data_IF_071929414616
#
_entry.id   IF_071929414616
#
_cell.length_a   1.000
_cell.length_b   1.000
_cell.length_c   1.000
_cell.angle_alpha   90.00
_cell.angle_beta   90.00
_cell.angle_gamma   90.00
#
_symmetry.space_group_name_H-M   'P 1'
#
loop_
_entity.id
_entity.type
_entity.pdbx_description
1 polymer ?
#
# COMPACT_ATOMS: atom_id res chain seq x y z
N UNK A 1 10.28 -2.45 8.03
CA UNK A 1 8.47 -1.77 8.56
C UNK A 1 7.69 -3.10 8.39
N UNK A 2 6.93 -2.84 9.39
CA UNK A 2 6.01 -4.06 9.61
C UNK A 2 4.55 -3.82 8.72
N UNK A 3 3.92 -4.67 8.97
CA UNK A 3 2.68 -4.51 7.69
C UNK A 3 1.73 -3.39 8.65
N UNK A 4 1.56 -2.63 10.04
CA UNK A 4 0.92 -2.06 10.83
C UNK A 4 1.17 -0.37 10.23
N UNK A 5 2.97 -0.32 9.84
CA UNK A 5 3.77 0.32 9.26
C UNK A 5 3.29 0.70 8.29
N UNK A 6 3.30 0.00 7.33
CA UNK A 6 2.68 0.09 5.95
C UNK A 6 1.32 0.60 6.11
N UNK A 7 0.33 0.10 6.46
CA UNK A 7 -0.76 0.69 6.90
C UNK A 7 -1.17 2.16 6.80
N UNK A 8 -0.31 2.45 7.98
CA UNK A 8 -0.04 3.94 8.72
C UNK A 8 0.82 4.90 7.48
N UNK A 9 1.48 4.54 7.28
CA UNK A 9 2.06 5.04 5.85
C UNK A 9 1.31 5.44 4.86
N UNK A 10 0.46 4.35 4.56
CA UNK A 10 -0.76 4.52 3.45
C UNK A 10 -1.82 5.83 3.45
N UNK A 11 -2.11 5.21 5.01
CA UNK A 11 -3.27 6.26 5.78
C UNK A 11 -2.78 8.03 5.03
N UNK A 12 -1.33 8.31 5.61
CA UNK A 12 -0.78 9.62 4.99
C UNK A 12 -0.56 9.88 3.77
N UNK A 13 0.14 8.75 3.16
CA UNK A 13 -0.16 9.23 1.76
C UNK A 13 -1.79 9.71 1.11
N UNK A 14 -3.01 8.70 1.37
CA UNK A 14 -4.07 8.77 1.33
C UNK A 14 -5.07 10.17 1.91
N UNK A 15 -4.23 10.92 2.97
CA UNK A 15 -4.63 11.59 3.49
C UNK A 15 -6.17 11.39 4.35
N UNK A 16 -6.07 10.15 5.17
CA UNK A 16 -7.20 9.78 5.87
C UNK A 16 -6.71 9.28 7.38
N UNK A 17 -8.10 9.32 8.16
CA UNK A 17 -7.69 8.90 9.64
C UNK A 17 -6.40 8.02 9.99
N UNK A 18 -5.88 8.28 11.13
CA UNK A 18 -5.02 6.94 11.56
C UNK A 18 -6.04 6.04 12.08
N UNK A 19 -5.66 4.50 11.75
CA UNK A 19 -6.33 3.15 11.23
C UNK A 19 -7.94 3.32 11.04
N UNK A 20 -8.08 3.79 10.01
CA UNK A 20 -9.22 4.07 9.31
C UNK A 20 -8.95 2.99 7.91
N UNK A 21 -8.01 3.06 7.67
CA UNK A 21 -7.71 2.05 6.20
C UNK A 21 -7.57 1.00 6.63
N UNK A 22 -8.30 -0.52 5.85
CA UNK A 22 -8.93 -1.20 6.17
C UNK A 22 -8.18 -2.23 5.10
N UNK A 23 -7.55 -3.97 4.92
CA UNK A 23 -7.93 -4.40 4.02
C UNK A 23 -8.64 -4.48 3.00
N UNK A 24 -9.64 -4.73 3.42
CA UNK A 24 -10.72 -4.57 2.20
C UNK A 24 -11.06 -3.27 1.39
N UNK A 25 -10.33 -1.99 1.95
CA UNK A 25 -10.51 -1.19 0.76
C UNK A 25 -9.85 -1.37 0.12
N UNK A 26 -10.22 -0.40 -1.08
CA UNK A 26 -9.67 -0.36 -2.78
C UNK A 26 -9.87 0.93 -3.15
N UNK A 27 -9.24 1.55 -4.04
CA UNK A 27 -9.43 2.59 -4.92
C UNK A 27 -11.18 3.03 -5.01
N UNK A 28 -11.86 2.20 -5.24
CA UNK A 28 -13.48 2.52 -5.33
C UNK A 28 -13.70 2.90 -3.92
N UNK A 29 -13.24 2.28 -2.42
CA UNK A 29 -13.71 2.90 -1.78
C UNK A 29 -13.35 4.02 -0.82
N UNK A 30 -11.83 4.61 -1.29
CA UNK A 30 -10.89 5.67 -0.55
C UNK A 30 -10.64 6.73 -2.05
N UNK A 31 -12.02 8.11 -1.78
CA UNK A 31 -11.85 8.81 -3.03
C UNK A 31 -10.50 9.27 -3.04
N UNK A 32 -9.45 9.82 -2.11
CA UNK A 32 -8.23 9.98 -2.36
C UNK A 32 -7.12 8.90 -2.54
N UNK A 33 -7.55 7.79 -3.39
CA UNK A 33 -6.53 6.80 -3.97
C UNK A 33 -6.76 7.16 -5.19
N UNK A 34 -5.90 7.70 -5.91
CA UNK A 34 -5.74 8.42 -7.15
C UNK A 34 -4.67 7.87 -7.37
N UNK A 35 -4.09 8.29 -9.09
CA UNK A 35 -2.68 7.41 -10.00
C UNK A 35 -2.05 8.53 -8.95
N UNK A 36 -2.28 9.80 -8.73
CA UNK A 36 -0.79 10.33 -7.75
C UNK A 36 -0.45 9.36 -6.94
N UNK A 37 -1.55 9.00 -5.77
CA UNK A 37 -1.51 8.38 -4.43
C UNK A 37 -0.24 6.75 -5.25
N UNK A 38 -0.98 6.66 -6.05
CA UNK A 38 -0.66 5.01 -6.86
C UNK A 38 1.26 5.47 -6.67
N UNK A 39 1.53 6.27 -7.73
CA UNK A 39 2.70 6.82 -7.41
C UNK A 39 4.14 6.57 -6.36
N UNK A 40 3.14 7.63 -5.37
CA UNK A 40 3.44 7.69 -3.93
C UNK A 40 3.95 6.41 -2.94
N UNK A 41 2.72 5.76 -3.37
CA UNK A 41 2.59 4.09 -2.70
C UNK A 41 3.75 3.74 -3.03
N UNK A 42 3.52 3.50 -4.58
CA UNK A 42 4.76 2.77 -4.92
C UNK A 42 6.43 3.46 -4.43
N UNK A 43 6.66 4.30 -4.56
CA UNK A 43 7.83 5.28 -4.11
C UNK A 43 8.06 4.44 -2.72
N UNK A 44 6.85 4.68 -1.60
CA UNK A 44 6.99 4.06 -0.54
C UNK A 44 7.69 2.63 -0.54
N UNK A 45 7.43 2.13 -1.17
CA UNK A 45 7.40 0.44 -1.94
C UNK A 45 8.88 0.44 -1.89
N UNK A 46 9.29 0.74 -2.85
CA UNK A 46 10.47 0.67 -3.36
C UNK A 46 11.42 0.89 -2.09
N UNK A 47 11.45 2.18 -1.85
CA UNK A 47 11.88 3.36 -0.65
C UNK A 47 12.33 1.89 0.94
N UNK A 48 11.32 1.92 1.00
CA UNK A 48 11.05 0.44 2.69
C UNK A 48 11.75 -0.87 2.07
N UNK A 49 11.34 -1.51 0.98
CA UNK A 49 11.46 -2.65 0.47
C UNK A 49 12.25 -2.98 -0.22
N UNK A 50 12.65 -2.06 -1.23
CA UNK A 50 13.73 -2.45 -1.82
C UNK A 50 12.78 -2.97 -3.03
N UNK A 51 11.58 -3.34 -3.28
CA UNK A 51 10.86 -3.97 -3.98
C UNK A 51 9.89 -2.97 -5.50
N UNK A 52 10.98 -3.69 -6.55
CA UNK A 52 9.90 -2.81 -7.87
C UNK A 52 8.76 -3.20 -8.25
N UNK A 53 8.39 -2.33 -8.27
CA UNK A 53 6.63 -2.21 -9.08
C UNK A 53 6.67 -2.55 -10.38
N UNK A 54 5.95 -4.20 -9.62
CA UNK A 54 5.91 -5.04 -11.01
C UNK A 54 4.32 -5.29 -11.14
N UNK A 55 4.13 -5.76 -12.46
CA UNK A 55 2.81 -6.26 -12.88
C UNK A 55 2.07 -6.42 -11.67
N UNK A 56 2.20 -7.33 -11.25
CA UNK A 56 1.23 -7.45 -10.18
C UNK A 56 1.06 -6.68 -9.04
N UNK A 57 2.01 -5.69 -8.46
CA UNK A 57 1.83 -4.57 -7.35
C UNK A 57 1.00 -3.47 -8.56
N UNK A 58 1.28 -3.30 -9.95
CA UNK A 58 0.51 -2.09 -10.63
C UNK A 58 -0.70 -2.70 -10.71
N UNK A 59 -1.18 -3.87 -11.00
CA UNK A 59 -2.37 -4.25 -11.03
C UNK A 59 -2.96 -4.84 -9.47
N UNK A 60 -2.75 -4.64 -8.62
CA UNK A 60 -3.04 -4.12 -6.99
C UNK A 60 -4.41 -2.89 -6.97
N UNK A 61 -5.26 -3.70 -6.73
CA UNK A 61 -6.89 -2.77 -6.59
C UNK A 61 -6.80 -2.25 -5.04
N UNK A 62 -6.57 -3.17 -4.48
CA UNK A 62 -7.19 -3.10 -2.86
C UNK A 62 -5.77 -3.06 -1.42
N UNK A 63 -5.70 -2.97 -0.53
CA UNK A 63 -4.68 -2.40 0.57
C UNK A 63 -4.29 -4.27 0.86
N UNK A 64 -5.81 -5.12 0.31
CA UNK A 64 -5.18 -6.66 0.54
C UNK A 64 -4.21 -6.96 -0.03
N UNK A 65 -4.75 -7.17 -1.65
CA UNK A 65 -3.74 -6.88 -2.89
C UNK A 65 -2.20 -6.59 -2.36
N UNK A 66 -2.11 -5.26 -2.33
CA UNK A 66 -0.74 -4.62 -2.25
C UNK A 66 -0.28 -5.83 -1.02
N UNK A 67 -0.67 -6.04 0.02
CA UNK A 67 -0.35 -6.42 1.52
C UNK A 67 0.19 -8.18 0.72
N UNK A 68 -0.59 -8.81 0.23
CA UNK A 68 -0.34 -10.28 0.29
C UNK A 68 0.60 -10.19 -0.90
N UNK A 69 0.90 -9.30 -1.80
CA UNK A 69 1.64 -9.16 -3.02
C UNK A 69 3.28 -9.49 -2.17
N UNK A 70 3.54 -8.09 -1.24
CA UNK A 70 4.33 -7.74 -0.76
C UNK A 70 4.69 -8.98 0.90
N UNK A 71 4.05 -9.89 1.30
CA UNK A 71 4.24 -10.67 2.03
C UNK A 71 4.81 -11.49 1.58
N UNK A 72 4.15 -12.12 0.33
CA UNK A 72 4.88 -13.18 -0.59
C UNK A 72 6.20 -13.06 -0.89
N UNK A 73 6.64 -11.90 -1.25
CA UNK A 73 8.11 -11.56 -1.30
C UNK A 73 9.12 -11.46 0.21
N UNK A 74 8.33 -11.63 1.25
CA UNK A 74 9.36 -11.56 2.62
C UNK A 74 9.36 -10.11 3.04
N UNK A 75 8.44 -9.35 2.69
CA UNK A 75 8.67 -7.67 3.19
C UNK A 75 8.62 -7.30 4.01
N UNK A 76 7.87 -7.81 4.37
CA UNK A 76 7.42 -7.58 5.74
C UNK A 76 8.06 -8.32 7.68
N UNK A 77 8.24 -7.12 8.88
CA UNK A 77 9.20 -7.96 9.15
C UNK A 77 8.14 -8.47 10.45
N UNK A 78 7.27 -8.32 10.33
CA UNK A 78 6.31 -9.16 11.71
C UNK A 78 5.27 -10.10 10.88
#
# INVERSE_FOLDING_TARGET
MTRSGFLRAMEEILDVPARSLREQDSRETVAQWTSLADVQIFSLITSEFGVEPDGELIEAESVEDLVRVLQSRGAFHD
#
